data_IF_172225012308
#
_entry.id   IF_172225012308
#
_cell.length_a   1.000
_cell.length_b   1.000
_cell.length_c   1.000
_cell.angle_alpha   90.00
_cell.angle_beta   90.00
_cell.angle_gamma   90.00
#
_symmetry.space_group_name_H-M   'P 1'
#
loop_
_entity.id
_entity.type
_entity.pdbx_description
1 polymer ?
#
# COMPACT_ATOMS: atom_id res chain seq x y z
N UNK A 1 -32.98 -11.96 -22.19
CA UNK A 1 -33.44 -12.16 -20.92
C UNK A 1 -31.99 -12.26 -19.61
N UNK A 2 -30.58 -12.30 -20.26
CA UNK A 2 -29.58 -11.99 -19.17
C UNK A 2 -29.20 -11.16 -19.00
N UNK A 3 -29.86 -9.90 -19.31
CA UNK A 3 -29.26 -8.58 -18.89
C UNK A 3 -29.98 -7.96 -17.41
N UNK A 4 -31.54 -8.25 -17.31
CA UNK A 4 -31.92 -8.04 -15.92
C UNK A 4 -31.47 -8.41 -14.87
N UNK A 5 -30.88 -9.82 -15.05
CA UNK A 5 -30.31 -10.55 -13.78
C UNK A 5 -28.68 -9.94 -13.36
N UNK A 6 -28.05 -9.56 -13.99
CA UNK A 6 -26.71 -8.45 -14.02
C UNK A 6 -27.29 -7.48 -13.13
N UNK A 7 -27.70 -6.80 -13.49
CA UNK A 7 -28.63 -5.60 -12.88
C UNK A 7 -29.16 -5.40 -11.71
N UNK A 8 -29.46 -6.68 -11.10
CA UNK A 8 -30.06 -7.18 -9.70
C UNK A 8 -29.62 -7.44 -8.60
N UNK A 9 -27.63 -7.73 -9.59
CA UNK A 9 -26.94 -7.97 -8.60
C UNK A 9 -25.87 -7.00 -8.13
N UNK A 10 -26.01 -5.82 -8.89
CA UNK A 10 -25.18 -4.53 -8.42
C UNK A 10 -25.52 -3.98 -7.06
N UNK A 11 -26.71 -4.15 -6.90
CA UNK A 11 -26.55 -3.23 -5.86
C UNK A 11 -26.53 -4.32 -4.65
N UNK A 12 -26.33 -5.29 -4.88
CA UNK A 12 -26.12 -6.79 -3.39
C UNK A 12 -24.97 -6.01 -2.30
N UNK A 13 -23.67 -5.00 -2.79
CA UNK A 13 -23.10 -4.58 -1.65
C UNK A 13 -23.70 -3.15 -0.93
N UNK A 14 -24.78 -2.77 -1.41
CA UNK A 14 -25.62 -1.58 -0.97
C UNK A 14 -26.57 -1.89 -0.38
N UNK A 15 -27.02 -3.01 -0.57
CA UNK A 15 -28.16 -3.96 0.28
C UNK A 15 -28.06 -4.40 1.29
N UNK A 16 -26.70 -4.63 2.10
CA UNK A 16 -26.03 -5.19 3.42
C UNK A 16 -25.64 -3.84 4.06
N UNK A 17 -25.94 -3.22 5.00
CA UNK A 17 -25.15 -2.32 6.21
C UNK A 17 -23.70 -2.31 6.18
N UNK A 18 -23.06 -3.24 5.53
CA UNK A 18 -21.79 -3.56 5.89
C UNK A 18 -20.79 -2.80 4.82
N UNK A 19 -21.73 -2.93 3.38
CA UNK A 19 -21.06 -2.56 2.45
C UNK A 19 -21.61 -1.39 1.45
N UNK A 20 -23.13 -0.88 2.10
CA UNK A 20 -23.30 1.04 2.01
C UNK A 20 -22.18 1.57 3.00
N UNK A 21 -22.32 1.42 4.42
CA UNK A 21 -21.47 2.15 5.10
C UNK A 21 -19.64 2.07 4.53
N UNK A 22 -19.42 0.96 4.39
CA UNK A 22 -17.90 0.76 3.66
C UNK A 22 -18.29 1.48 2.11
N UNK A 23 -18.89 1.88 1.23
CA UNK A 23 -18.94 2.66 0.12
C UNK A 23 -19.31 4.35 0.49
N UNK A 24 -19.82 4.45 1.49
CA UNK A 24 -20.43 5.66 2.06
C UNK A 24 -19.03 6.38 2.74
N UNK A 25 -17.82 5.61 3.58
CA UNK A 25 -16.84 5.70 3.60
C UNK A 25 -15.78 6.10 2.71
N UNK A 26 -15.80 5.73 1.61
CA UNK A 26 -14.85 6.13 0.32
C UNK A 26 -15.34 7.40 -0.05
N UNK A 27 -17.10 7.66 -0.17
CA UNK A 27 -17.60 8.82 -0.34
C UNK A 27 -17.30 9.70 0.32
N UNK A 28 -17.08 9.89 1.70
CA UNK A 28 -16.67 11.02 2.69
C UNK A 28 -15.39 11.24 2.06
N UNK A 29 -14.39 10.13 2.56
CA UNK A 29 -13.09 10.34 2.38
C UNK A 29 -12.55 11.17 0.72
N UNK A 30 -13.24 10.60 -0.25
CA UNK A 30 -13.37 11.44 -1.14
C UNK A 30 -13.20 12.90 -1.38
N UNK A 31 -14.66 13.39 -1.02
CA UNK A 31 -15.15 13.95 -0.87
C UNK A 31 -14.00 15.39 -0.04
N UNK A 32 -14.17 14.70 0.93
CA UNK A 32 -12.33 15.49 1.82
C UNK A 32 -11.43 16.08 1.29
N UNK A 33 -11.15 15.34 0.45
CA UNK A 33 -9.61 15.59 -0.69
C UNK A 33 -10.48 16.45 -1.93
N UNK A 34 -11.48 16.59 -2.20
CA UNK A 34 -11.65 17.36 -3.65
C UNK A 34 -11.60 18.62 -3.20
N UNK A 35 -11.55 19.16 -2.27
CA UNK A 35 -10.97 20.84 -2.28
C UNK A 35 -9.56 20.89 -2.76
N UNK A 36 -9.05 20.06 -1.89
CA UNK A 36 -7.40 19.83 -2.65
C UNK A 36 -7.04 20.13 -3.80
N UNK A 37 -7.75 19.14 -4.78
CA UNK A 37 -7.66 18.95 -6.37
C UNK A 37 -8.27 20.23 -6.68
N UNK A 38 -9.54 20.23 -6.24
CA UNK A 38 -9.53 22.07 -6.96
C UNK A 38 -8.84 23.27 -6.45
N UNK A 39 -7.90 23.37 -5.16
CA UNK A 39 -7.39 24.49 -5.14
C UNK A 39 -5.78 24.11 -6.20
N UNK A 40 -5.53 22.70 -6.69
CA UNK A 40 -4.49 22.44 -7.26
C UNK A 40 -3.78 22.12 -6.65
N UNK A 41 -3.55 21.09 -5.36
CA UNK A 41 -2.76 20.03 -5.04
C UNK A 41 -2.78 18.52 -6.40
N UNK A 42 -1.15 18.42 -6.20
CA UNK A 42 -1.80 16.95 -6.46
C UNK A 42 -1.68 15.59 -5.60
N UNK A 43 -3.37 14.74 -6.41
CA UNK A 43 -3.86 14.20 -5.51
C UNK A 43 -2.92 13.47 -4.98
N UNK A 44 -1.80 12.65 -5.66
CA UNK A 44 -1.02 12.19 -5.30
C UNK A 44 0.18 12.24 -4.05
N UNK A 45 -0.13 13.58 -4.19
CA UNK A 45 0.61 13.99 -2.96
C UNK A 45 0.23 14.39 -1.53
N UNK A 46 -1.12 14.60 -2.04
CA UNK A 46 -2.35 14.97 -0.70
C UNK A 46 -2.87 13.49 -0.19
N UNK A 47 -2.50 12.33 -0.65
CA UNK A 47 -3.24 11.09 -0.32
C UNK A 47 -1.46 10.37 0.52
N UNK A 48 -0.63 10.61 0.29
CA UNK A 48 0.85 10.27 0.36
C UNK A 48 0.83 10.31 1.95
N UNK A 49 0.14 11.67 1.92
CA UNK A 49 0.31 12.30 3.51
C UNK A 49 -0.37 12.11 4.39
N UNK A 50 -1.81 11.84 3.64
CA UNK A 50 -2.78 11.36 4.34
C UNK A 50 -2.74 9.78 4.94
N UNK A 51 -2.33 9.32 4.33
CA UNK A 51 -1.49 7.71 4.27
C UNK A 51 -0.87 7.27 5.60
N UNK A 52 0.83 8.54 5.87
CA UNK A 52 1.49 8.19 6.21
C UNK A 52 0.82 9.10 8.11
N UNK A 53 -0.38 9.87 7.73
CA UNK A 53 -0.45 10.58 9.17
C UNK A 53 -2.22 9.62 9.50
N UNK A 54 -2.32 8.03 8.91
CA UNK A 54 -3.38 7.37 9.22
C UNK A 54 -4.55 7.60 9.00
N UNK A 55 -4.92 9.11 8.08
CA UNK A 55 -5.92 9.85 8.23
C UNK A 55 -6.87 8.35 6.82
N UNK A 56 -6.41 8.03 5.85
CA UNK A 56 -6.68 7.05 5.28
C UNK A 56 -6.55 5.75 5.53
N UNK A 57 -6.62 4.52 4.79
CA UNK A 57 -5.87 3.68 4.57
C UNK A 57 -6.27 2.78 2.91
N UNK A 58 -5.03 2.52 3.03
CA UNK A 58 -4.67 1.70 1.32
C UNK A 58 -5.75 1.22 0.67
N UNK A 59 -6.66 0.46 1.07
CA UNK A 59 -7.45 0.16 0.46
C UNK A 59 -9.02 0.91 0.01
N UNK A 60 -8.64 2.25 0.51
CA UNK A 60 -9.24 3.36 0.54
C UNK A 60 -8.27 4.40 -0.66
N UNK A 61 -7.75 4.30 -1.30
CA UNK A 61 -6.91 4.83 -2.17
C UNK A 61 -7.54 4.60 -3.99
N UNK A 62 -7.43 3.37 -4.36
CA UNK A 62 -8.23 3.23 -5.85
C UNK A 62 -9.47 3.58 -5.49
N UNK A 63 -10.86 3.65 -4.91
CA UNK A 63 -11.64 4.56 -4.70
C UNK A 63 -11.94 5.69 -5.04
N UNK A 64 -10.96 6.31 -3.73
CA UNK A 64 -10.89 7.30 -4.03
C UNK A 64 -10.16 8.55 -4.95
N UNK A 65 -9.11 7.95 -5.65
CA UNK A 65 -8.66 8.18 -6.96
C UNK A 65 -9.84 8.11 -8.21
N UNK A 66 -10.30 7.14 -8.24
CA UNK A 66 -11.14 7.18 -9.51
C UNK A 66 -12.64 7.83 -9.53
N UNK A 67 -13.16 8.18 -7.72
CA UNK A 67 -13.95 9.20 -7.81
C UNK A 67 -13.84 10.44 -8.19
N UNK A 68 -12.36 10.80 -7.39
CA UNK A 68 -11.84 12.38 -7.96
C UNK A 68 -11.11 12.65 -9.34
N UNK A 69 -10.84 11.61 -9.65
CA UNK A 69 -9.58 12.35 -11.27
C UNK A 69 -11.21 11.62 -12.23
N UNK A 70 -11.55 10.60 -12.17
CA UNK A 70 -12.24 10.10 -13.36
C UNK A 70 -13.71 10.66 -13.23
N UNK A 71 -14.26 10.72 -12.19
CA UNK A 71 -15.90 10.87 -12.09
C UNK A 71 -15.94 12.15 -11.68
N UNK A 72 -15.48 13.25 -11.33
CA UNK A 72 -15.31 14.25 -10.65
C UNK A 72 -14.69 15.33 -11.63
N UNK A 73 -13.20 15.07 -11.80
CA UNK A 73 -12.24 15.99 -12.43
C UNK A 73 -11.53 15.57 -13.97
N UNK A 74 -12.56 14.70 -14.57
CA UNK A 74 -12.57 14.09 -15.58
C UNK A 74 -10.78 13.92 -16.62
N UNK A 75 -10.15 13.41 -15.25
CA UNK A 75 -8.87 13.21 -16.41
C UNK A 75 -9.14 12.12 -16.88
N UNK A 76 -7.85 12.32 -18.35
CA UNK A 76 -8.05 11.09 -19.15
C UNK A 76 -7.02 10.24 -18.08
N UNK A 77 -7.19 8.78 -18.66
CA UNK A 77 -5.97 7.94 -18.28
C UNK A 77 -5.93 6.81 -19.41
N UNK A 78 -5.04 6.21 -19.03
CA UNK A 78 -4.58 4.62 -19.48
C UNK A 78 -4.15 3.94 -18.35
N UNK A 79 -4.40 2.55 -18.73
CA UNK A 79 -3.43 1.45 -17.73
C UNK A 79 -2.68 0.75 -18.53
N UNK A 80 -1.57 0.32 -18.29
CA UNK A 80 -0.75 -0.24 -19.30
C UNK A 80 0.46 -1.41 -18.32
N UNK A 81 0.70 -2.57 -18.29
CA UNK A 81 1.47 -3.25 -17.84
C UNK A 81 2.96 -3.03 -17.95
N UNK A 82 3.88 -2.87 -17.78
CA UNK A 82 5.11 -2.04 -17.79
C UNK A 82 6.05 -2.98 -19.09
N UNK A 83 6.09 -2.60 -19.93
CA UNK A 83 7.08 -2.95 -20.92
C UNK A 83 8.15 -3.75 -20.80
N UNK A 84 9.04 -2.64 -19.82
CA UNK A 84 10.38 -3.12 -19.84
C UNK A 84 10.77 -2.60 -18.40
N UNK A 85 11.76 -2.75 -17.43
CA UNK A 85 12.27 -2.09 -16.43
C UNK A 85 12.49 -0.81 -16.49
N UNK A 86 12.31 -0.18 -15.39
CA UNK A 86 12.41 1.54 -15.81
C UNK A 86 13.49 1.98 -14.59
N UNK A 87 14.56 2.43 -14.70
CA UNK A 87 15.91 2.38 -14.07
C UNK A 87 15.68 4.05 -13.68
N UNK A 88 15.46 4.66 -14.11
CA UNK A 88 15.35 6.27 -13.85
C UNK A 88 13.34 7.07 -14.48
N UNK A 89 13.48 8.12 -13.50
CA UNK A 89 12.37 9.02 -14.22
C UNK A 89 13.07 10.64 -14.55
N UNK A 90 14.37 10.83 -14.89
CA UNK A 90 14.73 12.54 -15.09
C UNK A 90 14.22 12.75 -16.16
N UNK A 91 13.89 11.89 -17.55
CA UNK A 91 13.60 12.81 -18.52
C UNK A 91 11.90 13.09 -18.16
N UNK A 92 11.12 12.18 -17.58
CA UNK A 92 9.61 12.30 -17.28
C UNK A 92 9.60 13.34 -16.45
N UNK A 93 10.51 13.52 -15.61
CA UNK A 93 10.13 14.89 -14.48
C UNK A 93 10.67 15.96 -15.13
N UNK A 94 11.50 15.59 -15.81
CA UNK A 94 12.20 17.46 -16.43
C UNK A 94 11.34 17.85 -17.24
N UNK A 95 10.28 16.30 -17.84
CA UNK A 95 9.35 17.10 -19.09
C UNK A 95 8.37 17.05 -18.33
N UNK A 96 7.57 16.83 -17.84
CA UNK A 96 6.32 16.89 -16.95
C UNK A 96 6.09 18.78 -16.04
N UNK A 97 7.40 18.46 -15.60
CA UNK A 97 7.60 20.11 -14.98
C UNK A 97 7.33 21.02 -15.97
N UNK A 98 7.73 21.07 -17.14
CA UNK A 98 7.19 22.17 -18.13
C UNK A 98 5.92 21.93 -18.45
N UNK A 99 5.24 21.04 -18.15
CA UNK A 99 3.69 21.16 -18.48
C UNK A 99 2.91 22.24 -17.40
N UNK A 100 2.79 23.97 -17.95
CA UNK A 100 2.17 24.14 -16.58
C UNK A 100 0.66 24.10 -16.67
N UNK A 101 0.20 23.29 -17.81
CA UNK A 101 -1.50 23.65 -17.84
C UNK A 101 -1.92 22.02 -17.49
N UNK A 102 -1.19 20.97 -17.13
CA UNK A 102 -1.36 19.55 -17.13
C UNK A 102 -1.26 19.24 -15.58
N UNK A 103 -1.87 17.93 -15.28
CA UNK A 103 -1.11 17.42 -13.73
C UNK A 103 -1.37 16.21 -14.09
N UNK A 104 -0.32 15.77 -13.73
CA UNK A 104 0.19 14.22 -14.11
C UNK A 104 0.10 13.39 -12.94
N UNK A 105 -0.88 12.51 -12.55
CA UNK A 105 -1.05 11.54 -11.38
C UNK A 105 -0.45 9.85 -11.71
N UNK A 106 0.61 9.34 -11.19
CA UNK A 106 0.82 7.54 -11.51
C UNK A 106 0.08 7.14 -10.41
N UNK A 107 0.01 5.71 -10.41
CA UNK A 107 -1.09 4.77 -9.75
C UNK A 107 0.00 3.55 -10.28
N UNK A 108 1.02 3.33 -9.52
CA UNK A 108 2.13 1.52 -9.32
C UNK A 108 1.12 0.65 -8.99
N UNK A 109 1.29 -0.11 -9.23
CA UNK A 109 0.80 -1.49 -8.72
C UNK A 109 1.47 -2.54 -8.59
N UNK A 110 2.54 -2.30 -7.51
CA UNK A 110 3.29 -2.88 -7.03
C UNK A 110 3.16 -4.83 -6.50
N UNK A 111 3.72 -6.05 -7.22
CA UNK A 111 3.13 -7.05 -6.58
C UNK A 111 3.62 -7.45 -5.13
N UNK A 112 4.63 -6.66 -4.25
CA UNK A 112 5.00 -7.32 -3.25
C UNK A 112 4.41 -5.69 -2.43
N UNK A 113 4.56 -4.76 -2.80
CA UNK A 113 4.59 -3.85 -1.79
C UNK A 113 2.91 -2.86 -1.73
N UNK A 114 2.34 -3.27 -2.97
CA UNK A 114 0.99 -2.89 -2.94
C UNK A 114 0.81 -1.27 -4.19
N UNK A 115 0.24 -0.38 -3.77
CA UNK A 115 -0.11 0.32 -4.23
C UNK A 115 1.10 2.12 -4.17
N UNK A 116 1.49 2.13 -4.88
CA UNK A 116 2.04 3.42 -4.99
C UNK A 116 1.14 4.47 -5.59
N UNK A 117 1.31 5.63 -4.77
CA UNK A 117 0.80 6.53 -5.93
C UNK A 117 2.33 8.19 -6.00
N UNK A 118 2.21 8.19 -7.03
CA UNK A 118 3.48 9.22 -7.78
C UNK A 118 3.14 10.45 -8.46
N UNK A 119 3.84 11.43 -8.22
CA UNK A 119 3.78 12.44 -8.82
C UNK A 119 5.48 12.89 -9.10
N UNK A 120 5.18 13.15 -10.82
CA UNK A 120 6.37 12.85 -11.62
C UNK A 120 7.56 14.43 -11.64
N UNK A 121 6.55 15.28 -10.56
CA UNK A 121 7.25 16.66 -10.00
C UNK A 121 8.10 16.60 -9.17
N UNK A 122 7.29 15.20 -7.86
CA UNK A 122 8.38 15.09 -6.70
C UNK A 122 9.23 13.85 -6.80
N UNK A 123 10.34 13.63 -6.23
CA UNK A 123 11.53 12.59 -6.07
C UNK A 123 11.17 11.58 -5.20
N UNK A 124 10.86 12.31 -4.50
CA UNK A 124 11.26 11.28 -2.85
C UNK A 124 10.46 10.08 -2.62
N UNK A 125 8.66 9.97 -3.84
CA UNK A 125 8.34 8.76 -3.53
C UNK A 125 8.14 7.79 -4.56
N UNK A 126 9.32 8.45 -5.98
CA UNK A 126 9.98 7.35 -6.54
C UNK A 126 11.34 6.92 -6.50
N UNK A 127 11.94 7.17 -5.24
CA UNK A 127 12.77 6.38 -4.88
C UNK A 127 12.81 5.52 -4.19
N UNK A 128 11.33 5.34 -3.51
CA UNK A 128 11.06 3.86 -2.75
C UNK A 128 10.82 2.69 -3.45
N UNK A 129 10.04 3.30 -5.16
CA UNK A 129 9.68 2.46 -5.71
C UNK A 129 11.00 1.60 -6.47
N UNK A 130 11.57 2.84 -7.50
CA UNK A 130 12.31 2.52 -8.46
C UNK A 130 13.97 1.64 -7.97
N UNK A 131 14.04 0.74 -9.17
CA UNK A 131 13.51 0.64 -9.78
C UNK A 131 12.18 -0.51 -10.22
N UNK A 132 11.21 0.08 -11.57
CA UNK A 132 10.02 -0.33 -11.97
C UNK A 132 9.94 -1.92 -12.23
N UNK A 133 9.55 -2.85 -11.95
CA UNK A 133 9.62 -3.86 -12.56
C UNK A 133 9.08 -3.94 -13.48
N UNK A 134 9.59 -5.14 -14.81
CA UNK A 134 8.20 -5.36 -16.12
C UNK A 134 7.28 -6.15 -15.18
N UNK A 135 6.34 -6.13 -15.99
CA UNK A 135 4.50 -6.52 -16.68
C UNK A 135 4.25 -5.91 -15.17
N UNK A 136 4.56 -5.54 -13.74
CA UNK A 136 3.66 -4.44 -13.02
C UNK A 136 2.68 -3.62 -14.06
N UNK A 137 1.75 -3.24 -13.18
CA UNK A 137 0.64 -2.21 -13.63
C UNK A 137 0.86 -0.87 -13.63
N UNK A 138 0.93 0.09 -14.62
CA UNK A 138 1.20 1.62 -14.24
C UNK A 138 -0.24 1.97 -14.77
N UNK A 139 -1.12 2.86 -13.90
CA UNK A 139 -2.20 3.44 -14.34
C UNK A 139 -1.59 5.16 -14.41
N UNK A 140 -1.92 5.86 -15.52
CA UNK A 140 -1.69 6.95 -15.80
C UNK A 140 -2.75 8.10 -15.66
N UNK A 141 -2.77 8.82 -15.08
CA UNK A 141 -4.03 10.43 -15.13
C UNK A 141 -3.53 11.25 -15.62
N UNK A 142 -3.54 12.31 -16.17
CA UNK A 142 -3.44 13.66 -16.79
C UNK A 142 -4.97 14.59 -16.90
N UNK A 143 -4.31 15.40 -16.11
CA UNK A 143 -6.00 16.35 -16.07
C UNK A 143 -5.22 17.95 -16.27
N UNK A 144 -6.02 18.90 -16.45
CA UNK A 144 -6.16 19.83 -17.02
C UNK A 144 -6.46 20.91 -16.55
N UNK A 145 -6.21 22.21 -16.02
CA UNK A 145 -6.29 23.68 -15.75
C UNK A 145 -7.25 24.01 -16.57
N UNK A 146 -7.20 24.30 -17.66
CA UNK A 146 -8.27 25.05 -19.24
C UNK A 146 -8.45 23.77 -19.31
N UNK A 147 -9.55 24.02 -20.12
CA UNK A 147 -10.35 22.75 -21.30
C UNK A 147 -9.58 22.62 -22.54
N UNK A 148 -9.54 21.27 -22.48
CA UNK A 148 -8.37 20.94 -23.31
C UNK A 148 -8.99 19.52 -24.19
N UNK A 149 -9.08 19.45 -25.59
CA UNK A 149 -9.88 18.45 -26.18
C UNK A 149 -9.52 17.01 -25.57
N UNK A 150 -10.46 15.72 -25.30
CA UNK A 150 -9.91 14.94 -24.65
C UNK A 150 -8.80 13.91 -25.42
N UNK A 151 -8.90 14.19 -27.09
CA UNK A 151 -7.91 13.46 -27.60
C UNK A 151 -6.27 13.86 -27.41
N UNK A 152 -5.91 15.44 -26.96
CA UNK A 152 -5.52 15.85 -26.80
C UNK A 152 -4.44 15.43 -25.14
N UNK A 153 -5.73 15.04 -24.29
CA UNK A 153 -5.23 14.92 -23.35
C UNK A 153 -4.76 13.47 -23.18
N UNK A 154 -5.19 12.13 -24.11
CA UNK A 154 -4.92 11.13 -24.01
C UNK A 154 -3.75 10.83 -24.98
N UNK A 155 -3.43 12.02 -25.90
CA UNK A 155 -1.78 11.87 -26.18
C UNK A 155 -0.57 12.36 -25.22
N UNK A 156 -1.65 12.77 -24.06
CA UNK A 156 -0.24 13.03 -23.11
C UNK A 156 -0.22 12.01 -22.06
N UNK A 157 -1.11 10.96 -22.14
CA UNK A 157 -1.11 10.16 -21.49
C UNK A 157 -0.39 9.00 -21.93
N UNK A 158 -0.14 8.86 -23.13
CA UNK A 158 0.39 8.08 -24.42
C UNK A 158 1.69 8.58 -24.25
N UNK A 159 2.10 10.25 -24.07
CA UNK A 159 3.30 10.77 -24.12
C UNK A 159 4.30 10.07 -22.45
N UNK A 160 3.41 10.16 -21.19
CA UNK A 160 3.58 10.02 -20.30
C UNK A 160 4.69 8.96 -20.65
N UNK A 161 3.49 7.41 -20.90
CA UNK A 161 4.48 6.37 -20.84
C UNK A 161 5.52 6.41 -22.11
N UNK A 162 5.82 6.95 -22.55
CA UNK A 162 7.29 6.98 -24.29
C UNK A 162 8.07 7.65 -23.15
N UNK A 163 7.90 9.00 -22.30
CA UNK A 163 9.04 9.45 -21.45
C UNK A 163 9.36 8.24 -20.54
N UNK A 164 8.71 7.76 -20.04
CA UNK A 164 9.37 6.83 -18.83
C UNK A 164 10.25 5.50 -19.76
N UNK A 165 9.99 5.35 -20.66
CA UNK A 165 10.90 4.71 -21.64
C UNK A 165 11.92 5.01 -21.85
N UNK A 166 12.54 5.99 -21.68
CA UNK A 166 13.42 7.48 -22.13
C UNK A 166 13.22 7.99 -23.67
N UNK A 167 11.82 7.61 -24.37
CA UNK A 167 11.40 8.38 -25.77
C UNK A 167 10.94 9.64 -25.65
N UNK A 168 11.74 10.84 -26.78
CA UNK A 168 11.37 12.11 -26.91
C UNK A 168 9.74 12.04 -27.20
N UNK A 169 9.70 13.08 -26.73
CA UNK A 169 8.09 13.34 -26.65
C UNK A 169 7.92 15.20 -27.47
N UNK A 170 7.36 14.95 -28.62
CA UNK A 170 6.75 16.27 -28.67
C UNK A 170 6.33 17.23 -28.39
N UNK A 171 6.76 18.06 -27.95
CA UNK A 171 5.84 18.85 -27.29
C UNK A 171 4.89 19.60 -27.77
N UNK A 172 3.57 20.16 -27.12
CA UNK A 172 2.51 20.44 -27.97
C UNK A 172 2.30 21.62 -27.09
N UNK A 173 1.89 23.09 -27.62
CA UNK A 173 1.24 24.21 -26.75
C UNK A 173 0.37 24.60 -25.59
N UNK A 174 -1.16 23.48 -25.78
CA UNK A 174 -1.78 22.87 -24.94
C UNK A 174 -1.54 22.96 -23.58
N UNK A 175 -0.31 22.11 -23.67
CA UNK A 175 0.14 21.33 -22.42
C UNK A 175 0.80 22.39 -21.35
N UNK A 176 0.61 23.71 -22.41
CA UNK A 176 1.39 25.04 -21.30
C UNK A 176 0.45 26.09 -21.34
N UNK A 177 0.04 26.38 -20.46
CA UNK A 177 -0.97 27.53 -19.82
C UNK A 177 -0.19 29.02 -19.59
N UNK A 178 0.02 29.77 -20.42
CA UNK A 178 0.09 31.32 -19.94
C UNK A 178 -0.72 32.21 -18.79
N UNK A 179 -1.81 31.35 -18.67
CA UNK A 179 -2.69 32.26 -17.42
C UNK A 179 -2.20 32.70 -16.03
N UNK A 180 -1.63 34.00 -15.93
CA UNK A 180 -1.81 34.00 -14.57
C UNK A 180 -2.86 34.18 -13.76
N UNK A 181 -2.66 33.41 -12.45
CA UNK A 181 -2.86 33.03 -11.34
C UNK A 181 -3.49 31.46 -10.74
N UNK A 182 -3.80 30.62 -11.79
CA UNK A 182 -3.97 29.33 -11.46
C UNK A 182 -2.74 28.43 -12.13
N UNK A 183 -2.23 27.94 -11.18
CA UNK A 183 -1.31 26.90 -11.56
C UNK A 183 -1.58 25.88 -10.23
N UNK A 184 -0.79 24.31 -10.74
CA UNK A 184 -0.84 23.50 -10.30
C UNK A 184 0.21 23.78 -8.38
N UNK A 185 -0.23 23.14 -7.84
CA UNK A 185 0.34 23.61 -6.31
C UNK A 185 1.25 22.71 -6.40
N UNK A 186 2.75 22.28 -6.31
CA UNK A 186 3.84 21.43 -5.86
C UNK A 186 4.22 22.17 -4.64
N UNK A 187 3.76 21.10 -3.38
CA UNK A 187 4.32 21.76 -1.83
C UNK A 187 5.68 21.45 -1.95
N UNK A 188 6.49 22.98 -1.69
CA UNK A 188 7.95 23.17 -1.49
C UNK A 188 8.63 21.86 -0.62
N UNK A 189 9.40 21.00 -1.46
CA UNK A 189 10.29 20.39 -0.56
C UNK A 189 10.84 20.76 0.12
N UNK A 190 10.58 21.06 1.89
CA UNK A 190 11.56 21.29 2.47
C UNK A 190 12.53 20.41 2.96
N UNK A 191 13.64 20.81 2.10
CA UNK A 191 15.23 20.07 2.56
C UNK A 191 15.85 21.18 4.07
N UNK A 192 15.13 20.99 4.80
CA UNK A 192 15.64 21.03 6.35
C UNK A 192 15.48 20.02 7.71
N UNK A 193 16.31 19.28 8.06
CA UNK A 193 16.20 18.86 9.24
C UNK A 193 15.06 19.98 10.31
N UNK A 194 14.60 19.20 11.22
CA UNK A 194 13.81 20.11 12.01
C UNK A 194 14.37 19.12 13.49
N UNK A 195 15.29 19.44 14.02
CA UNK A 195 15.05 19.30 15.16
C UNK A 195 13.41 20.24 15.88
N UNK A 196 13.20 19.35 16.94
CA UNK A 196 11.93 19.68 17.46
C UNK A 196 11.33 20.67 18.29
N UNK A 197 10.80 21.78 18.16
CA UNK A 197 10.37 22.45 19.42
C UNK A 197 9.02 22.07 20.06
N UNK A 198 9.17 21.77 21.25
CA UNK A 198 7.97 21.15 22.46
C UNK A 198 6.88 22.43 22.54
N UNK A 199 5.65 21.95 22.81
CA UNK A 199 4.10 22.39 23.15
C UNK A 199 3.81 23.05 22.93
N UNK A 200 2.51 23.07 22.63
CA UNK A 200 1.56 22.39 23.35
C UNK A 200 0.30 21.96 23.42
N UNK A 201 0.39 20.91 23.98
CA UNK A 201 -1.01 19.63 24.51
C UNK A 201 -1.60 20.32 25.65
N UNK A 202 -2.62 20.56 25.97
CA UNK A 202 -3.60 20.44 26.87
C UNK A 202 -4.56 19.71 27.44
N UNK A 203 -4.28 18.71 27.91
CA UNK A 203 -4.94 17.80 28.81
C UNK A 203 -6.48 17.08 28.44
N UNK A 204 -7.10 15.71 27.94
CA UNK A 204 -7.44 15.10 29.22
C UNK A 204 -8.01 13.75 28.48
N UNK A 205 -7.79 13.10 29.51
CA UNK A 205 -7.25 12.45 30.55
C UNK A 205 -7.06 10.91 30.33
N UNK A 206 -6.31 10.83 31.08
CA UNK A 206 -5.09 9.30 31.38
C UNK A 206 -6.28 8.47 32.07
N UNK A 207 -6.14 7.28 31.90
CA UNK A 207 -5.42 6.50 32.87
C UNK A 207 -4.58 5.09 32.58
N UNK A 208 -4.16 5.04 33.69
CA UNK A 208 -2.07 4.46 33.37
C UNK A 208 -2.27 3.49 34.57
N UNK A 209 -1.37 2.27 33.74
CA UNK A 209 -0.86 1.39 34.49
C UNK A 209 0.26 0.87 34.29
N UNK A 210 1.41 1.93 34.11
CA UNK A 210 3.03 1.30 34.86
C UNK A 210 3.50 -0.01 34.68
N UNK A 211 4.80 -0.04 34.22
CA UNK A 211 5.81 -0.79 34.73
C UNK A 211 7.15 -1.12 33.74
N UNK A 212 8.10 -1.13 33.61
CA UNK A 212 9.08 -0.35 33.95
C UNK A 212 10.59 -0.32 33.14
N UNK A 213 11.21 0.24 32.84
CA UNK A 213 12.49 0.60 31.74
C UNK A 213 13.32 -0.48 31.74
N UNK A 214 14.03 -0.86 31.18
CA UNK A 214 15.15 -1.37 31.15
C UNK A 214 16.11 -1.23 29.79
N UNK A 215 17.27 -0.09 30.12
CA UNK A 215 18.13 0.39 29.35
C UNK A 215 18.99 -0.58 28.95
N UNK A 216 19.69 -0.51 27.31
CA UNK A 216 21.10 -1.21 27.38
C UNK A 216 21.27 -0.34 25.99
N UNK A 217 22.32 0.41 25.94
CA UNK A 217 23.47 0.72 24.92
C UNK A 217 23.12 0.89 23.45
N UNK A 218 23.62 2.09 22.99
CA UNK A 218 23.84 1.72 21.36
C UNK A 218 25.23 1.52 21.04
N UNK A 219 25.19 0.74 19.84
CA UNK A 219 26.33 0.69 18.91
C UNK A 219 26.33 0.96 17.23
N UNK A 220 27.25 1.60 16.84
CA UNK A 220 27.35 2.74 15.87
C UNK A 220 27.16 1.54 14.66
N UNK A 221 27.40 2.41 13.48
CA UNK A 221 26.63 1.41 12.02
C UNK A 221 27.78 0.74 11.05
N UNK A 222 27.21 -0.31 10.95
CA UNK A 222 27.63 -1.33 10.10
C UNK A 222 27.11 -1.90 8.95
N UNK A 223 27.37 -1.05 7.67
CA UNK A 223 27.53 -2.43 6.31
C UNK A 223 25.88 -2.83 5.96
N UNK A 224 24.68 -2.24 5.19
CA UNK A 224 23.62 -2.38 5.11
C UNK A 224 24.21 -3.86 3.69
N UNK A 225 24.27 -4.96 3.77
CA UNK A 225 23.63 -5.86 2.96
C UNK A 225 22.63 -5.87 2.72
N UNK A 226 22.06 -5.89 1.32
CA UNK A 226 21.00 -5.76 0.76
C UNK A 226 20.15 -7.14 1.48
N UNK A 227 19.03 -6.60 1.92
CA UNK A 227 17.69 -7.21 2.74
C UNK A 227 16.81 -7.84 1.66
N UNK A 228 16.64 -8.51 1.44
CA UNK A 228 15.96 -9.53 0.23
C UNK A 228 14.53 -9.19 0.84
N UNK A 229 13.81 -8.17 0.58
CA UNK A 229 12.77 -8.02 0.56
C UNK A 229 11.59 -9.59 0.78
N UNK A 230 11.21 -9.53 1.82
CA UNK A 230 10.25 -11.05 1.86
C UNK A 230 8.80 -11.28 1.51
N UNK A 231 8.65 -12.25 0.43
CA UNK A 231 7.59 -11.95 -0.76
C UNK A 231 6.06 -12.36 0.92
N UNK A 232 5.13 -11.51 0.81
CA UNK A 232 4.04 -11.55 1.93
C UNK A 232 3.18 -12.89 1.02
N UNK A 233 2.78 -14.07 1.69
CA UNK A 233 2.30 -15.12 1.47
C UNK A 233 0.60 -14.80 2.23
N UNK A 234 -0.09 -15.16 1.72
CA UNK A 234 -1.85 -15.25 2.19
C UNK A 234 -2.08 -16.95 2.92
N UNK A 235 -2.37 -17.06 3.89
CA UNK A 235 -2.93 -18.00 4.72
C UNK A 235 -4.52 -17.84 5.66
N UNK A 236 -4.94 -18.85 4.59
CA UNK A 236 -6.22 -18.28 4.86
C UNK A 236 -7.04 -19.35 6.37
N UNK A 237 -7.70 -18.96 6.88
CA UNK A 237 -8.29 -19.81 7.97
C UNK A 237 -9.40 -19.99 7.75
N UNK A 238 -9.42 -21.45 7.50
CA UNK A 238 -10.54 -22.29 7.29
C UNK A 238 -11.03 -23.00 8.52
N UNK A 239 -10.75 -22.55 10.07
CA UNK A 239 -11.58 -23.30 10.75
C UNK A 239 -12.48 -22.20 11.21
N UNK A 240 -13.48 -22.78 12.08
CA UNK A 240 -14.46 -21.79 12.15
C UNK A 240 -14.42 -20.74 12.95
N UNK A 241 -13.04 -20.80 13.48
CA UNK A 241 -12.73 -19.72 14.55
C UNK A 241 -10.80 -19.96 14.75
N UNK A 242 -10.45 -18.65 14.48
CA UNK A 242 -8.79 -19.01 14.81
C UNK A 242 -8.79 -18.74 16.64
N UNK A 243 -8.59 -19.79 17.10
CA UNK A 243 -9.05 -20.14 18.56
C UNK A 243 -7.27 -19.49 19.36
N UNK A 244 -7.12 -20.22 20.40
CA UNK A 244 -5.75 -20.47 21.23
C UNK A 244 -4.97 -21.30 20.69
N UNK A 245 -5.77 -22.48 20.03
CA UNK A 245 -5.45 -23.50 19.75
C UNK A 245 -4.20 -23.52 18.35
N UNK A 246 -5.10 -22.70 17.44
CA UNK A 246 -4.33 -22.43 16.45
C UNK A 246 -3.13 -20.92 16.42
N UNK A 247 -3.06 -20.38 17.57
CA UNK A 247 -2.16 -19.43 17.88
C UNK A 247 -0.91 -20.79 18.76
N UNK A 248 -1.25 -21.44 18.98
CA UNK A 248 -0.08 -22.05 19.84
C UNK A 248 0.56 -23.13 18.98
N UNK A 249 -0.72 -23.78 17.92
CA UNK A 249 0.20 -24.41 16.70
C UNK A 249 1.08 -24.00 15.95
N UNK A 250 0.82 -22.32 15.45
CA UNK A 250 1.68 -21.76 15.00
C UNK A 250 2.98 -20.90 15.41
N UNK A 251 2.29 -20.80 17.04
CA UNK A 251 4.02 -20.40 17.28
C UNK A 251 5.20 -21.67 17.59
N UNK A 252 4.60 -22.84 17.48
CA UNK A 252 5.88 -24.44 17.31
C UNK A 252 5.61 -24.57 16.22
N UNK A 253 4.91 -24.47 14.89
CA UNK A 253 5.18 -24.36 13.52
C UNK A 253 6.44 -23.40 13.83
N UNK A 254 6.56 -22.17 13.74
CA UNK A 254 7.42 -20.96 13.49
C UNK A 254 8.85 -21.26 14.66
N UNK A 255 8.23 -21.19 15.14
CA UNK A 255 9.65 -21.89 16.48
C UNK A 255 10.59 -23.00 15.76
N UNK A 256 9.74 -24.22 15.27
CA UNK A 256 10.51 -25.44 14.32
C UNK A 256 11.11 -24.74 13.24
N UNK A 257 10.68 -23.64 12.83
CA UNK A 257 11.44 -23.34 11.44
C UNK A 257 12.42 -22.44 11.50
N UNK A 258 12.48 -21.58 12.85
CA UNK A 258 13.65 -20.94 13.34
C UNK A 258 14.96 -21.58 13.44
N UNK A 259 14.27 -22.57 14.37
CA UNK A 259 15.61 -23.69 14.84
C UNK A 259 16.43 -24.61 13.82
N UNK A 260 15.92 -24.52 13.09
CA UNK A 260 16.81 -25.66 11.52
C UNK A 260 17.11 -24.19 10.55
N UNK A 261 16.66 -22.94 10.67
CA UNK A 261 17.54 -21.74 9.84
C UNK A 261 17.53 -20.82 10.72
N UNK A 262 18.05 -20.84 11.41
CA UNK A 262 18.91 -19.81 12.39
C UNK A 262 19.44 -18.57 11.75
N UNK A 263 18.79 -17.19 11.72
CA UNK A 263 18.97 -15.86 11.45
C UNK A 263 17.73 -15.69 10.14
N UNK A 264 16.41 -16.47 9.72
CA UNK A 264 15.57 -16.37 9.62
C UNK A 264 14.71 -16.26 10.53
N UNK A 265 13.80 -14.71 10.52
CA UNK A 265 12.61 -14.69 11.06
C UNK A 265 11.10 -14.49 10.31
N UNK A 266 10.31 -15.29 11.06
CA UNK A 266 9.02 -15.62 9.95
C UNK A 266 8.09 -13.62 10.54
N UNK A 267 7.41 -13.17 10.18
CA UNK A 267 6.55 -12.13 10.14
C UNK A 267 5.89 -12.38 9.78
N UNK A 268 4.37 -11.81 11.03
CA UNK A 268 2.86 -12.10 10.72
C UNK A 268 2.60 -10.61 10.32
N UNK A 269 1.33 -10.23 9.51
CA UNK A 269 0.26 -9.73 9.03
C UNK A 269 -1.40 -9.85 9.22
N UNK A 270 -1.89 -9.35 9.70
CA UNK A 270 -3.38 -9.13 9.62
C UNK A 270 -3.75 -7.79 9.64
N UNK A 271 -4.92 -7.61 7.93
CA UNK A 271 -5.41 -6.54 8.19
C UNK A 271 -4.52 -5.21 7.26
N UNK A 272 -3.27 -5.75 6.89
CA UNK A 272 -2.40 -4.96 6.67
C UNK A 272 -1.65 -4.16 7.70
N UNK A 273 -1.91 -4.61 9.05
CA UNK A 273 -0.55 -4.61 10.12
C UNK A 273 0.36 -5.52 10.40
N UNK A 274 1.14 -5.12 11.20
CA UNK A 274 2.44 -5.98 11.54
C UNK A 274 1.88 -6.64 12.85
N UNK A 275 1.68 -8.00 12.91
CA UNK A 275 1.60 -8.36 14.08
C UNK A 275 3.00 -8.72 15.16
N UNK A 276 3.22 -8.13 15.95
CA UNK A 276 3.90 -8.36 16.87
C UNK A 276 4.25 -9.47 18.07
N UNK A 277 2.82 -9.56 18.54
CA UNK A 277 2.32 -10.71 19.73
C UNK A 277 1.27 -11.74 18.78
N UNK A 278 1.53 -12.92 18.37
CA UNK A 278 0.65 -14.04 17.75
C UNK A 278 -0.89 -14.10 18.33
N UNK A 279 -0.30 -13.76 19.99
CA UNK A 279 -1.58 -13.84 20.77
C UNK A 279 -2.10 -12.77 20.71
N UNK A 280 -2.10 -11.68 19.73
CA UNK A 280 -3.05 -10.57 19.51
C UNK A 280 -4.36 -10.89 18.70
N UNK A 281 -4.13 -11.72 17.96
CA UNK A 281 -5.12 -12.73 16.90
C UNK A 281 -6.17 -13.29 17.18
N UNK A 282 -5.88 -13.83 18.67
CA UNK A 282 -6.81 -14.43 19.19
C UNK A 282 -8.06 -13.70 20.14
N UNK A 283 -7.59 -12.43 20.34
CA UNK A 283 -8.71 -11.63 20.78
C UNK A 283 -10.08 -11.88 20.39
N UNK A 284 -10.74 -12.22 21.14
CA UNK A 284 -12.27 -12.68 20.48
C UNK A 284 -13.07 -11.88 19.23
N UNK A 285 -12.62 -12.49 18.01
CA UNK A 285 -13.45 -12.48 16.66
C UNK A 285 -12.58 -11.40 16.09
N UNK A 286 -11.33 -10.91 16.43
CA UNK A 286 -10.33 -10.85 15.50
C UNK A 286 -10.08 -11.11 14.16
N UNK A 287 -9.84 -12.41 14.14
CA UNK A 287 -9.31 -13.43 13.23
C UNK A 287 -10.87 -14.31 12.57
N UNK A 288 -11.80 -14.05 11.67
CA UNK A 288 -12.33 -15.13 10.94
C UNK A 288 -12.29 -16.32 9.90
N UNK A 289 -13.02 -17.22 10.38
CA UNK A 289 -13.25 -18.41 8.85
C UNK A 289 -13.69 -17.41 7.67
N UNK A 290 -12.25 -18.03 6.60
CA UNK A 290 -11.65 -17.20 5.29
C UNK A 290 -11.05 -16.35 5.08
N UNK A 291 -10.68 -15.38 6.46
CA UNK A 291 -10.16 -14.31 6.84
C UNK A 291 -8.46 -15.58 6.44
N UNK A 292 -7.70 -14.06 5.58
CA UNK A 292 -6.17 -14.31 5.40
C UNK A 292 -5.18 -14.03 6.48
N UNK A 293 -4.36 -14.65 6.98
CA UNK A 293 -3.78 -14.24 8.24
C UNK A 293 -2.57 -14.29 6.99
N UNK A 294 -1.47 -13.48 6.95
CA UNK A 294 0.13 -12.73 5.69
C UNK A 294 0.64 -13.36 6.38
N UNK A 295 1.88 -13.84 6.16
CA UNK A 295 3.15 -14.37 6.62
C UNK A 295 4.56 -13.74 5.62
N UNK A 296 5.31 -13.65 5.96
CA UNK A 296 6.70 -13.80 5.41
C UNK A 296 8.30 -13.76 6.21
N UNK A 297 8.73 -14.06 5.16
CA UNK A 297 10.34 -14.69 6.16
C UNK A 297 11.25 -13.76 5.96
N UNK A 298 12.25 -13.12 6.42
CA UNK A 298 12.99 -11.80 6.73
C UNK A 298 14.21 -12.73 6.87
N UNK A 299 15.21 -12.87 6.05
CA UNK A 299 16.67 -13.04 6.25
C UNK A 299 16.66 -13.62 4.67
N UNK A 300 18.63 -13.85 4.75
CA UNK A 300 19.00 -14.58 3.34
C UNK A 300 18.83 -15.90 2.74
N UNK A 301 18.38 -16.30 1.92
CA UNK A 301 17.98 -17.77 1.44
C UNK A 301 16.61 -18.38 2.00
N UNK A 302 15.19 -17.70 2.07
CA UNK A 302 14.35 -18.75 2.31
C UNK A 302 14.07 -19.78 2.38
N UNK A 303 14.64 -20.85 3.06
CA UNK A 303 14.53 -22.66 2.46
C UNK A 303 13.47 -23.38 3.04
N UNK A 304 12.66 -24.49 2.26
CA UNK A 304 11.41 -24.86 2.42
C UNK A 304 9.84 -23.74 2.90
N UNK A 305 9.55 -22.62 2.14
CA UNK A 305 8.91 -21.67 1.90
C UNK A 305 7.51 -21.86 1.98
N UNK A 306 7.27 -23.69 0.75
CA UNK A 306 6.32 -24.32 1.00
C UNK A 306 5.52 -25.24 1.79
N UNK A 307 6.62 -25.59 2.55
CA UNK A 307 6.41 -26.43 3.70
C UNK A 307 5.99 -25.50 4.60
N UNK A 308 6.21 -24.20 5.09
CA UNK A 308 6.18 -23.76 5.76
C UNK A 308 4.58 -22.90 5.96
N UNK A 309 4.08 -22.30 4.11
CA UNK A 309 2.93 -22.26 3.80
C UNK A 309 1.76 -23.55 4.38
N UNK A 310 2.29 -24.43 3.78
CA UNK A 310 1.56 -25.93 4.18
C UNK A 310 1.09 -25.65 5.68
N UNK A 311 2.33 -25.79 6.33
CA UNK A 311 2.27 -26.15 8.14
C UNK A 311 1.18 -24.81 8.68
N UNK A 312 1.52 -23.56 8.55
CA UNK A 312 0.39 -22.52 8.71
C UNK A 312 -0.75 -22.99 8.21
N UNK A 313 -1.09 -23.25 6.76
CA UNK A 313 -2.41 -23.35 6.25
C UNK A 313 -3.09 -24.67 7.50
N UNK A 314 -2.32 -25.92 7.60
CA UNK A 314 -2.92 -26.90 8.16
C UNK A 314 -3.10 -26.48 9.72
N UNK A 315 -2.18 -25.37 10.44
CA UNK A 315 -2.74 -24.88 11.78
C UNK A 315 -3.75 -23.62 11.85
N UNK A 316 -4.14 -23.39 10.87
CA UNK A 316 -5.04 -22.32 11.10
C UNK A 316 -6.28 -23.29 10.30
N UNK A 317 -6.35 -24.68 10.08
CA UNK A 317 -7.22 -25.20 10.31
C UNK A 317 -7.81 -25.75 11.28
N UNK A 318 -8.80 -26.93 11.23
CA UNK A 318 -9.05 -28.14 11.80
C UNK A 318 -7.93 -29.03 12.43
N UNK A 319 -7.34 -28.93 11.78
CA UNK A 319 -6.20 -29.88 11.97
C UNK A 319 -4.80 -29.49 12.84
N UNK A 320 -5.05 -28.55 13.40
CA UNK A 320 -3.81 -27.44 14.14
C UNK A 320 -3.65 -28.49 15.26
N UNK A 321 -4.08 -29.40 15.88
CA UNK A 321 -4.02 -30.24 16.83
C UNK A 321 -2.92 -31.03 16.64
N UNK A 322 -2.87 -31.50 15.18
CA UNK A 322 -1.62 -32.47 14.99
C UNK A 322 -0.04 -31.61 15.10
N UNK A 323 0.13 -30.11 15.71
CA UNK A 323 0.80 -29.49 15.97
C UNK A 323 1.24 -29.29 17.13
N UNK A 324 0.39 -29.72 18.12
CA UNK A 324 0.10 -29.12 19.28
C UNK A 324 0.69 -30.40 20.76
N UNK A 325 1.05 -31.67 19.90
CA UNK A 325 1.60 -32.83 20.93
C UNK A 325 2.58 -32.34 21.15
N UNK A 326 3.38 -33.32 22.06
CA UNK A 326 4.69 -33.24 22.78
C UNK A 326 4.48 -32.40 24.37
N UNK A 327 5.20 -32.45 25.05
CA UNK A 327 5.14 -31.87 26.48
C UNK A 327 5.25 -30.13 26.30
N UNK A 328 4.94 -29.10 27.06
CA UNK A 328 4.87 -28.24 27.08
C UNK A 328 6.24 -27.72 26.69
N UNK A 329 6.97 -26.67 25.88
CA UNK A 329 8.08 -26.51 26.06
C UNK A 329 9.19 -27.13 24.74
N UNK A 330 8.47 -28.24 24.41
CA UNK A 330 9.41 -28.78 23.39
C UNK A 330 9.48 -28.93 22.07
N UNK A 331 10.48 -28.55 20.91
CA UNK A 331 10.33 -27.57 19.77
C UNK A 331 9.92 -29.10 19.07
N UNK A 332 8.76 -28.16 18.37
CA UNK A 332 8.30 -29.85 17.29
C UNK A 332 9.77 -29.97 15.93
N UNK A 333 10.39 -30.84 15.31
CA UNK A 333 11.18 -31.29 14.72
C UNK A 333 10.23 -31.70 13.08
N UNK A 334 9.65 -30.12 12.65
CA UNK A 334 8.73 -30.33 11.50
C UNK A 334 9.66 -29.89 10.25
N UNK A 335 10.53 -29.27 10.60
CA UNK A 335 11.76 -28.56 8.87
C UNK A 335 12.63 -29.78 8.96
#
# INVERSE_FOLDING_TARGET
MTTASIRNNQLNLMARRKGYNLALSHFRAAQEFAGNVSDGYNLADVLNSALDEGVIEDYQLRPIVHILLVEKFVYAFDSQNLQDRVESIDLLSKTVRSWTNLQVVLVYLDANDGIHLLNPEILTPWEAVLPLAKDECMVCYVGSLAEIKPAELASAVKGVYKLLYGSKLRMKPVFQTNRPGKKFIVPEEKRKAVVIPESTYLDSVHEETTRPASATASIAPGVRTKKTTAVKIAVNVTNELFHNGNVEAWKKIIESYKLKYPGLDVLIWYEGERINDINALFKWGKVKHGTPIMFSVAGDSPGELSKLRKYLFEGASSRFEAFLHGPHGTVLRLF
#
